data_IF_217558781929
#
_entry.id   IF_217558781929
#
_cell.length_a   1.000
_cell.length_b   1.000
_cell.length_c   1.000
_cell.angle_alpha   90.00
_cell.angle_beta   90.00
_cell.angle_gamma   90.00
#
_symmetry.space_group_name_H-M   'P 1'
#
loop_
_entity.id
_entity.type
_entity.pdbx_description
1 polymer ?
#
# COMPACT_ATOMS: atom_id res chain seq x y z
N UNK A 1 22.53 -34.67 -5.41
CA UNK A 1 22.39 -33.71 -6.07
C UNK A 1 22.53 -32.70 -4.60
N UNK A 2 23.48 -32.07 -4.70
CA UNK A 2 23.90 -30.75 -3.17
C UNK A 2 22.58 -29.55 -3.68
N UNK A 3 21.55 -29.57 -3.43
CA UNK A 3 21.01 -28.09 -3.51
C UNK A 3 21.56 -27.24 -2.56
N UNK A 4 22.29 -26.36 -3.65
CA UNK A 4 23.31 -25.40 -2.92
C UNK A 4 21.78 -24.08 -2.80
N UNK A 5 21.44 -23.69 -1.61
CA UNK A 5 20.55 -23.11 -1.49
C UNK A 5 20.70 -21.48 -1.94
N UNK A 6 20.79 -20.88 -2.70
CA UNK A 6 20.92 -19.55 -3.11
C UNK A 6 20.78 -18.87 -1.96
N UNK A 7 21.89 -17.85 -1.49
CA UNK A 7 21.69 -16.86 -0.37
C UNK A 7 20.84 -15.66 -0.85
N UNK A 8 19.81 -15.46 0.54
CA UNK A 8 19.00 -14.13 0.15
C UNK A 8 19.66 -13.23 -0.49
N UNK A 9 19.64 -12.12 -1.25
CA UNK A 9 20.13 -11.13 -2.03
C UNK A 9 19.60 -10.03 -1.19
N UNK A 10 19.88 -8.84 -1.01
CA UNK A 10 19.87 -7.55 -0.98
C UNK A 10 20.14 -6.50 -2.25
N UNK A 11 18.54 -6.04 -2.71
CA UNK A 11 19.23 -5.02 -3.61
C UNK A 11 18.22 -3.50 -3.34
N UNK A 12 18.65 -2.48 -4.00
CA UNK A 12 18.14 -1.50 -4.18
C UNK A 12 17.47 -0.85 -5.13
N UNK A 13 16.50 -0.28 -5.20
CA UNK A 13 15.91 0.09 -6.45
C UNK A 13 15.45 1.53 -6.20
N UNK A 14 16.02 2.84 -6.82
CA UNK A 14 16.03 4.03 -6.50
C UNK A 14 14.99 4.58 -7.70
N UNK A 15 14.38 5.90 -7.15
CA UNK A 15 13.11 6.02 -7.63
C UNK A 15 13.54 7.33 -8.61
N UNK A 16 14.02 6.65 -10.15
CA UNK A 16 14.03 8.01 -11.53
C UNK A 16 13.14 7.53 -12.46
N UNK A 17 13.53 8.47 -13.57
CA UNK A 17 12.48 8.29 -14.93
C UNK A 17 12.18 7.04 -15.90
N UNK A 18 13.20 6.02 -15.33
CA UNK A 18 13.69 4.56 -15.58
C UNK A 18 12.39 3.52 -15.06
N UNK A 19 12.95 4.28 -13.31
CA UNK A 19 12.56 3.01 -12.72
C UNK A 19 10.81 3.41 -11.52
N UNK A 20 10.33 4.18 -12.22
CA UNK A 20 8.90 4.79 -12.01
C UNK A 20 7.87 3.92 -12.59
N UNK A 21 6.17 3.95 -12.77
CA UNK A 21 5.18 4.07 -13.55
C UNK A 21 4.42 4.85 -13.11
N UNK A 22 3.97 5.98 -13.90
CA UNK A 22 3.25 7.36 -13.33
C UNK A 22 1.58 6.56 -13.70
N UNK A 23 0.78 6.41 -12.52
CA UNK A 23 -0.65 6.06 -12.55
C UNK A 23 -0.81 4.76 -13.65
N UNK A 24 -0.50 3.77 -13.33
CA UNK A 24 -0.82 2.61 -13.73
C UNK A 24 -0.32 1.64 -12.67
N UNK A 25 -0.65 0.77 -13.05
CA UNK A 25 -0.54 -1.05 -13.00
C UNK A 25 -0.72 -1.48 -14.45
N UNK A 26 0.76 -2.45 -14.49
CA UNK A 26 0.77 -2.96 -16.16
C UNK A 26 1.31 -3.92 -16.20
N UNK A 27 0.67 -5.86 -16.49
CA UNK A 27 1.26 -6.92 -17.28
C UNK A 27 1.94 -7.02 -17.90
N UNK A 28 2.23 -5.93 -18.96
CA UNK A 28 2.88 -5.81 -20.04
C UNK A 28 4.44 -4.64 -19.49
N UNK A 29 4.25 -4.26 -18.59
CA UNK A 29 5.41 -3.02 -18.43
C UNK A 29 6.52 -4.11 -17.87
N UNK A 30 7.61 -3.46 -19.02
CA UNK A 30 9.19 -3.78 -18.50
C UNK A 30 9.91 -4.18 -17.11
N UNK A 31 9.89 -4.89 -16.51
CA UNK A 31 10.28 -4.54 -15.37
C UNK A 31 11.55 -3.82 -14.90
N UNK A 32 11.44 -2.85 -14.28
CA UNK A 32 12.55 -2.07 -13.37
C UNK A 32 14.00 -2.59 -12.82
N UNK A 33 13.37 -4.07 -12.21
CA UNK A 33 14.26 -4.66 -11.33
C UNK A 33 13.82 -6.46 -11.36
N UNK A 34 14.60 -7.30 -11.76
CA UNK A 34 14.18 -8.57 -11.70
C UNK A 34 14.82 -9.16 -10.60
N UNK A 35 14.43 -9.96 -9.67
CA UNK A 35 14.86 -10.39 -8.37
C UNK A 35 14.32 -11.89 -8.43
N UNK A 36 14.58 -12.85 -7.24
CA UNK A 36 14.22 -13.92 -6.55
C UNK A 36 13.40 -14.25 -5.64
N UNK A 37 12.23 -15.06 -5.43
CA UNK A 37 12.08 -15.61 -4.01
C UNK A 37 12.65 -15.43 -2.92
N UNK A 38 12.77 -14.53 -1.86
CA UNK A 38 13.55 -14.43 -0.76
C UNK A 38 14.58 -13.74 -0.94
N UNK A 39 14.51 -12.95 -1.98
CA UNK A 39 15.60 -11.39 -2.12
C UNK A 39 14.58 -10.82 -1.25
N UNK A 40 15.49 -9.15 -0.87
CA UNK A 40 14.98 -8.21 -0.36
C UNK A 40 15.37 -7.27 -1.23
N UNK A 41 14.51 -6.16 -1.18
CA UNK A 41 14.81 -4.84 -2.04
C UNK A 41 14.14 -3.55 -0.63
N UNK A 42 15.17 -2.86 -1.38
CA UNK A 42 15.07 -1.45 -0.91
C UNK A 42 14.27 -0.63 -1.66
N UNK A 43 13.28 -0.22 -1.98
CA UNK A 43 12.70 0.50 -2.84
C UNK A 43 12.37 2.63 -2.44
N UNK A 44 13.49 3.18 -3.25
CA UNK A 44 12.66 4.72 -2.95
C UNK A 44 11.79 5.36 -3.50
N UNK A 45 10.57 5.65 -3.22
CA UNK A 45 9.50 6.43 -3.57
C UNK A 45 9.09 7.60 -3.73
N UNK A 46 7.94 8.17 -4.32
CA UNK A 46 7.89 9.79 -4.14
C UNK A 46 6.50 10.09 -3.64
N UNK A 47 6.35 11.19 -3.26
CA UNK A 47 5.35 11.84 -2.56
C UNK A 47 4.18 12.20 -3.25
N UNK A 48 2.92 11.96 -3.30
CA UNK A 48 1.93 12.81 -4.36
C UNK A 48 1.49 13.89 -3.85
N UNK A 49 2.25 14.65 -2.87
CA UNK A 49 2.29 16.58 -2.71
C UNK A 49 2.26 17.00 -3.75
N UNK A 50 2.40 16.14 -5.05
CA UNK A 50 2.96 17.33 -6.27
C UNK A 50 4.09 17.48 -6.59
N UNK A 51 4.28 18.41 -8.10
CA UNK A 51 5.55 19.11 -8.51
C UNK A 51 6.13 19.87 -7.58
N UNK A 52 7.69 19.66 -7.70
CA UNK A 52 8.96 20.54 -6.64
C UNK A 52 8.18 22.05 -6.83
N UNK A 53 7.48 23.07 -7.82
CA UNK A 53 6.76 23.67 -8.23
C UNK A 53 5.59 24.39 -7.61
N UNK A 54 4.99 23.21 -7.71
CA UNK A 54 3.58 23.34 -6.88
C UNK A 54 3.80 23.22 -5.02
N UNK A 55 4.89 22.27 -4.54
CA UNK A 55 5.25 21.88 -3.53
C UNK A 55 5.69 23.55 -2.92
N UNK A 56 6.80 24.22 -3.64
CA UNK A 56 7.23 25.47 -3.33
C UNK A 56 6.37 26.76 -3.11
N UNK A 57 5.42 26.32 -4.03
CA UNK A 57 4.26 28.01 -4.27
C UNK A 57 3.36 27.34 -2.90
N UNK A 58 3.48 26.09 -2.01
CA UNK A 58 2.66 26.00 -0.97
C UNK A 58 3.44 26.16 0.63
N UNK A 59 4.67 26.78 0.38
CA UNK A 59 5.91 27.13 1.19
C UNK A 59 6.68 26.02 1.60
N UNK A 60 6.76 24.90 0.81
CA UNK A 60 7.81 24.03 0.98
C UNK A 60 8.84 24.58 0.72
N UNK A 61 10.03 24.05 1.13
CA UNK A 61 11.25 24.66 0.85
C UNK A 61 11.93 23.76 0.12
N UNK A 62 12.62 24.31 -0.73
CA UNK A 62 13.81 23.59 -2.36
C UNK A 62 14.04 22.65 -2.02
N UNK A 63 15.36 22.34 -1.03
CA UNK A 63 16.25 22.31 -0.34
C UNK A 63 15.50 20.61 0.60
N UNK A 64 14.46 21.15 0.85
CA UNK A 64 13.42 19.65 1.45
C UNK A 64 12.85 18.75 0.51
N UNK A 65 12.98 19.61 -0.79
CA UNK A 65 12.24 18.28 -1.61
C UNK A 65 13.31 17.43 -2.38
N UNK A 66 13.50 15.99 -2.27
CA UNK A 66 14.74 15.23 -2.70
C UNK A 66 15.14 15.62 -4.70
N UNK A 67 15.94 15.89 -4.84
CA UNK A 67 16.38 16.18 -5.93
C UNK A 67 15.64 15.35 -7.23
N UNK A 68 15.40 13.90 -7.58
CA UNK A 68 15.19 12.89 -8.12
C UNK A 68 13.64 13.63 -8.37
N UNK A 69 12.71 14.11 -7.72
CA UNK A 69 11.69 14.57 -8.35
C UNK A 69 12.04 15.31 -9.19
N UNK A 70 12.34 16.67 -9.53
CA UNK A 70 12.48 17.13 -10.76
C UNK A 70 12.87 16.53 -11.61
N UNK A 71 13.77 15.89 -11.99
CA UNK A 71 13.91 14.62 -13.35
C UNK A 71 12.55 13.87 -13.60
N UNK A 72 11.92 12.78 -12.78
CA UNK A 72 11.02 12.35 -12.97
C UNK A 72 9.30 13.35 -13.49
N UNK A 73 9.27 14.44 -12.41
CA UNK A 73 7.79 14.99 -13.40
C UNK A 73 8.24 15.83 -14.46
N UNK A 74 9.30 16.26 -14.92
CA UNK A 74 9.97 16.15 -16.16
C UNK A 74 9.98 15.49 -17.39
N UNK A 75 11.10 14.50 -17.04
CA UNK A 75 11.33 13.18 -17.73
C UNK A 75 10.06 11.81 -18.33
N UNK A 76 9.37 11.74 -17.29
CA UNK A 76 8.26 10.46 -17.50
C UNK A 76 7.11 11.35 -18.11
N UNK A 77 7.07 10.92 -19.74
CA UNK A 77 5.85 11.02 -19.96
C UNK A 77 4.72 10.14 -20.68
N UNK A 78 5.14 9.21 -20.12
CA UNK A 78 4.29 8.00 -20.18
C UNK A 78 3.16 8.07 -18.72
N UNK A 79 1.89 8.38 -18.92
CA UNK A 79 1.43 8.36 -18.04
C UNK A 79 0.30 7.63 -18.18
N UNK A 80 -0.21 7.02 -16.94
CA UNK A 80 -1.69 6.18 -16.74
C UNK A 80 -2.62 7.18 -16.58
N UNK A 81 -3.89 6.61 -16.05
CA UNK A 81 -5.29 6.83 -15.97
C UNK A 81 -4.63 7.74 -14.11
N UNK A 82 -4.22 7.56 -13.47
CA UNK A 82 -3.96 7.79 -12.02
C UNK A 82 -3.28 8.95 -11.53
N UNK A 83 -3.08 8.92 -10.58
CA UNK A 83 -2.31 10.22 -9.84
C UNK A 83 -1.07 9.65 -9.76
N UNK A 84 -1.27 8.56 -8.82
CA UNK A 84 0.35 7.74 -7.80
C UNK A 84 1.38 7.59 -9.13
N UNK A 85 2.66 7.67 -8.48
CA UNK A 85 3.91 7.70 -9.06
C UNK A 85 4.92 6.90 -8.68
N UNK A 86 4.86 5.27 -8.62
CA UNK A 86 4.87 3.91 -7.89
C UNK A 86 6.21 3.58 -8.78
N UNK A 87 7.14 3.25 -7.61
CA UNK A 87 8.56 2.94 -7.94
C UNK A 87 8.42 1.73 -8.27
N UNK A 88 9.06 1.10 -9.59
CA UNK A 88 9.14 -0.63 -9.95
C UNK A 88 8.99 0.11 -11.49
N UNK A 89 8.39 -1.37 -12.01
CA UNK A 89 7.79 -2.84 -11.69
C UNK A 89 9.22 -3.83 -10.59
N UNK A 90 8.49 -4.41 -10.10
CA UNK A 90 10.28 -5.16 -9.43
C UNK A 90 9.34 -6.87 -10.05
N UNK A 91 10.13 -7.30 -10.35
CA UNK A 91 9.84 -8.78 -10.86
C UNK A 91 10.21 -9.68 -10.43
N UNK A 92 9.52 -11.05 -9.49
CA UNK A 92 10.01 -12.09 -8.93
C UNK A 92 9.88 -12.84 -9.81
N UNK A 93 11.23 -13.74 -10.54
CA UNK A 93 11.18 -14.66 -11.90
C UNK A 93 10.37 -15.75 -11.33
N UNK A 94 10.07 -16.36 -10.20
CA UNK A 94 9.27 -17.30 -9.87
C UNK A 94 8.10 -17.40 -9.66
N UNK A 95 7.74 -15.87 -10.06
CA UNK A 95 6.12 -15.98 -10.14
C UNK A 95 5.23 -16.30 -11.00
N UNK A 96 4.47 -16.80 -11.22
CA UNK A 96 3.16 -16.95 -12.08
C UNK A 96 1.95 -16.71 -12.12
N UNK A 97 1.41 -16.32 -13.01
CA UNK A 97 0.10 -16.50 -12.71
C UNK A 97 -0.89 -17.77 -11.75
N UNK A 98 -1.67 -17.31 -10.86
CA UNK A 98 -2.23 -17.93 -9.38
C UNK A 98 -1.47 -18.62 -8.49
N UNK A 99 -0.59 -17.73 -8.25
CA UNK A 99 0.22 -18.03 -7.11
C UNK A 99 0.44 -16.78 -6.40
N UNK A 100 0.67 -16.89 -5.18
CA UNK A 100 0.18 -15.57 -4.10
C UNK A 100 2.08 -15.05 -3.91
N UNK A 101 1.98 -13.77 -4.21
CA UNK A 101 3.24 -12.99 -3.88
C UNK A 101 3.44 -13.00 -2.12
N UNK A 102 3.78 -13.22 -1.35
CA UNK A 102 4.04 -12.59 0.22
C UNK A 102 5.19 -11.40 0.27
N UNK A 103 4.52 -10.49 0.28
CA UNK A 103 5.10 -8.88 0.50
C UNK A 103 5.43 -9.08 2.42
N UNK A 104 7.45 -9.51 2.32
CA UNK A 104 7.11 -8.62 3.95
C UNK A 104 7.47 -7.66 4.15
N UNK A 105 6.90 -6.28 5.15
CA UNK A 105 7.56 -5.30 5.00
C UNK A 105 8.85 -5.21 6.30
N UNK A 106 9.77 -4.94 5.83
CA UNK A 106 11.00 -4.95 7.37
C UNK A 106 11.12 -3.47 7.61
N UNK A 107 11.25 -2.43 6.71
CA UNK A 107 11.33 -1.35 7.20
C UNK A 107 10.71 -0.54 6.22
N UNK A 108 9.89 0.58 6.85
CA UNK A 108 9.54 2.03 6.45
C UNK A 108 10.67 3.38 6.78
N UNK A 109 11.11 3.79 6.18
CA UNK A 109 11.94 5.06 6.39
C UNK A 109 11.11 6.40 6.05
N UNK A 110 11.08 7.80 6.71
CA UNK A 110 10.74 9.05 6.00
C UNK A 110 11.60 9.48 5.64
N UNK A 111 11.56 9.71 4.14
CA UNK A 111 12.83 10.87 3.29
C UNK A 111 13.10 11.71 3.61
N UNK A 112 11.59 12.32 4.20
CA UNK A 112 11.53 14.22 4.14
C UNK A 112 11.38 14.65 5.37
N UNK A 113 11.47 16.07 5.59
CA UNK A 113 11.03 16.90 7.05
C UNK A 113 9.81 17.25 6.94
N UNK A 114 8.56 16.92 5.95
CA UNK A 114 7.80 17.29 5.60
C UNK A 114 6.54 16.28 5.36
N UNK A 115 5.34 16.35 5.56
CA UNK A 115 4.23 16.19 4.57
C UNK A 115 3.65 16.94 4.32
N UNK A 116 2.58 16.16 3.42
CA UNK A 116 1.60 17.42 3.21
C UNK A 116 0.15 16.89 3.22
N UNK A 117 -1.16 17.63 3.63
CA UNK A 117 -2.33 17.23 3.30
C UNK A 117 -3.05 17.83 2.34
N UNK A 118 -4.22 17.21 1.54
CA UNK A 118 -4.32 18.03 0.12
C UNK A 118 -6.01 17.54 0.00
N UNK A 119 -6.64 18.46 0.07
CA UNK A 119 -8.10 18.34 -0.91
C UNK A 119 -8.47 19.20 -2.15
N UNK A 120 -8.39 18.45 -2.72
CA UNK A 120 -9.26 19.09 -4.07
C UNK A 120 -11.06 19.91 -3.96
N UNK A 121 -11.54 20.35 -4.97
CA UNK A 121 -12.59 21.00 -5.78
C UNK A 121 -13.96 19.20 -6.09
N UNK A 122 -14.93 18.65 -5.23
CA UNK A 122 -15.00 17.46 -5.65
C UNK A 122 -15.03 16.52 -5.23
N UNK A 123 -13.10 16.23 -4.23
CA UNK A 123 -12.70 15.45 -3.89
C UNK A 123 -13.16 15.12 -2.20
N UNK A 124 -12.95 14.30 -1.60
CA UNK A 124 -12.86 13.41 -0.70
C UNK A 124 -14.50 13.02 -0.48
N UNK A 125 -14.55 12.62 1.06
CA UNK A 125 -15.90 12.39 1.33
C UNK A 125 -16.70 13.48 1.44
N UNK A 126 -17.14 14.41 1.58
CA UNK A 126 -17.88 15.64 1.95
C UNK A 126 -17.27 16.81 1.27
N UNK A 127 -17.62 16.03 -0.71
CA UNK A 127 -17.51 17.60 -1.37
C UNK A 127 -18.29 18.49 -1.68
N UNK A 128 -19.53 18.13 -0.84
CA UNK A 128 -20.46 19.23 -0.79
C UNK A 128 -20.36 20.35 0.09
N UNK A 129 -19.47 20.12 1.24
CA UNK A 129 -19.45 20.68 2.45
C UNK A 129 -18.21 21.75 2.20
N UNK A 130 -17.42 21.28 1.50
CA UNK A 130 -16.07 21.58 0.92
C UNK A 130 -15.79 21.85 -0.39
N UNK A 131 -16.40 23.13 -1.01
CA UNK A 131 -16.44 23.47 -2.49
C UNK A 131 -14.92 24.04 -2.50
N UNK A 132 -14.34 23.29 -2.57
CA UNK A 132 -13.21 24.80 -2.54
C UNK A 132 -11.46 23.62 -2.44
N UNK A 133 -10.18 23.90 -2.49
CA UNK A 133 -9.56 23.12 -2.11
C UNK A 133 -8.38 23.13 -1.35
N UNK A 134 -7.94 23.00 -0.57
CA UNK A 134 -6.70 23.16 0.28
C UNK A 134 -5.64 22.38 0.34
N UNK A 135 -4.33 23.21 0.42
CA UNK A 135 -3.05 22.77 0.51
C UNK A 135 -2.56 22.86 1.94
N UNK A 136 -1.74 21.56 2.52
CA UNK A 136 -1.37 22.10 3.66
C UNK A 136 -0.35 21.17 3.81
N UNK A 137 1.16 22.05 4.30
CA UNK A 137 2.60 21.45 4.57
C UNK A 137 2.75 21.35 6.36
N UNK A 138 3.40 20.09 6.25
CA UNK A 138 2.96 19.44 7.84
C UNK A 138 4.82 18.94 8.28
N UNK A 139 4.96 20.08 9.15
CA UNK A 139 6.30 20.04 9.79
C UNK A 139 6.47 17.93 10.18
N UNK A 140 7.95 17.75 9.90
CA UNK A 140 7.78 16.35 10.32
C UNK A 140 8.90 16.34 11.27
N UNK A 141 8.75 16.38 12.36
CA UNK A 141 10.00 15.87 13.42
C UNK A 141 10.37 14.03 13.62
N UNK A 142 11.24 13.90 12.64
CA UNK A 142 11.41 12.38 12.47
C UNK A 142 12.21 11.63 13.64
N UNK A 143 12.89 12.16 14.71
CA UNK A 143 13.50 11.97 15.86
C UNK A 143 12.57 11.29 16.69
N UNK A 144 11.11 12.28 16.61
CA UNK A 144 10.31 12.13 17.56
C UNK A 144 9.21 11.28 17.34
N UNK A 145 8.79 10.99 15.71
CA UNK A 145 8.26 10.20 15.35
C UNK A 145 6.74 11.19 15.47
N UNK A 146 6.74 12.51 15.37
CA UNK A 146 5.57 13.47 15.39
C UNK A 146 5.56 14.13 14.04
N UNK A 147 4.05 14.93 13.77
CA UNK A 147 4.01 15.48 12.56
C UNK A 147 3.09 17.01 13.67
N UNK A 148 3.70 18.06 13.47
CA UNK A 148 3.21 19.74 13.66
C UNK A 148 2.68 19.95 12.96
N UNK A 149 0.89 19.13 13.26
CA UNK A 149 -0.19 19.58 12.41
C UNK A 149 -0.96 21.32 12.62
N UNK A 150 -0.59 21.56 13.61
CA UNK A 150 -1.66 22.69 14.05
C UNK A 150 -0.74 23.10 15.48
N UNK A 151 -0.65 24.84 16.15
CA UNK A 151 -0.51 25.09 17.30
C UNK A 151 -0.83 23.84 18.56
N UNK A 152 -0.62 23.43 19.07
CA UNK A 152 -1.02 21.96 20.09
C UNK A 152 -1.69 20.84 19.31
N UNK A 153 -1.19 20.47 18.06
CA UNK A 153 -1.93 19.40 17.70
C UNK A 153 -0.98 18.83 17.03
N UNK A 154 -0.22 17.67 17.50
CA UNK A 154 0.41 16.94 17.55
C UNK A 154 0.32 15.36 16.68
N UNK A 155 0.86 14.96 15.31
CA UNK A 155 -0.07 13.86 14.74
C UNK A 155 1.10 12.41 15.13
N UNK A 156 1.00 11.41 15.99
CA UNK A 156 1.55 10.58 16.17
C UNK A 156 2.45 9.77 14.40
N UNK A 157 3.42 9.99 14.07
CA UNK A 157 4.26 8.92 12.91
C UNK A 157 3.27 7.38 12.94
N UNK A 158 3.34 6.79 12.21
CA UNK A 158 2.95 5.36 12.09
C UNK A 158 3.39 5.46 10.23
N UNK A 159 4.45 5.29 9.76
CA UNK A 159 4.66 5.13 8.42
C UNK A 159 4.16 4.22 7.53
N UNK A 160 4.05 4.14 6.30
CA UNK A 160 3.32 3.05 5.43
C UNK A 160 3.16 3.48 3.86
N UNK A 161 3.27 2.31 3.08
CA UNK A 161 2.86 2.61 1.55
C UNK A 161 1.41 2.56 1.64
N UNK A 162 0.50 3.43 1.17
CA UNK A 162 -0.63 3.54 0.56
C UNK A 162 -1.18 2.55 -0.74
N UNK A 163 0.25 2.66 -1.75
CA UNK A 163 -0.42 1.90 -2.81
C UNK A 163 1.27 0.81 -2.43
N UNK A 164 0.78 -0.25 -2.37
CA UNK A 164 1.40 -2.00 -2.56
C UNK A 164 0.54 -2.55 -3.69
N UNK A 165 0.92 -2.89 -4.63
CA UNK A 165 0.21 -3.41 -6.00
C UNK A 165 1.19 -4.62 -6.85
N UNK A 166 0.51 -5.13 -7.20
CA UNK A 166 0.84 -6.30 -8.56
C UNK A 166 0.30 -5.90 -9.87
N UNK A 167 1.10 -6.05 -11.22
CA UNK A 167 0.19 -6.01 -12.46
C UNK A 167 -0.98 -7.17 -12.32
N UNK A 168 -2.06 -6.43 -13.01
CA UNK A 168 -3.31 -7.32 -13.94
C UNK A 168 -2.66 -8.28 -14.72
N UNK A 169 -3.52 -8.85 -15.34
CA UNK A 169 -3.07 -10.21 -16.63
C UNK A 169 -3.29 -9.04 -17.65
N UNK A 170 -3.04 -7.97 -17.92
CA UNK A 170 -3.17 -7.21 -19.02
C UNK A 170 -3.42 -5.82 -18.95
N UNK A 171 -3.06 -5.17 -19.86
CA UNK A 171 -3.47 -3.60 -20.12
C UNK A 171 -3.05 -3.36 -19.15
N UNK A 172 -2.84 -1.75 -18.98
CA UNK A 172 -2.96 -0.62 -18.10
C UNK A 172 -4.39 -0.51 -16.94
N UNK A 173 -4.04 -0.35 -15.37
CA UNK A 173 -5.24 -0.22 -14.79
C UNK A 173 -4.65 1.36 -14.00
N UNK A 174 -5.69 1.87 -13.33
CA UNK A 174 -5.62 3.19 -12.49
C UNK A 174 -4.67 2.78 -11.42
N UNK A 175 -4.12 3.42 -10.81
CA UNK A 175 -3.66 3.33 -9.42
C UNK A 175 -4.38 3.80 -8.42
N UNK A 176 -5.50 4.34 -8.73
CA UNK A 176 -6.58 5.00 -7.48
C UNK A 176 -7.41 3.67 -6.96
N UNK A 177 -8.02 3.25 -7.67
CA UNK A 177 -8.53 2.11 -6.84
C UNK A 177 -8.50 1.02 -6.55
N UNK A 178 -8.48 0.35 -5.12
CA UNK A 178 -7.83 -0.58 -4.73
C UNK A 178 -8.74 -1.92 -5.37
N UNK A 179 -8.37 -3.05 -5.26
CA UNK A 179 -8.42 -4.26 -5.84
C UNK A 179 -8.02 -5.37 -5.50
N UNK A 180 -8.42 -6.78 -6.83
CA UNK A 180 -7.61 -7.91 -6.42
C UNK A 180 -5.59 -7.77 -6.51
N UNK A 181 -5.59 -6.82 -7.28
CA UNK A 181 -3.94 -6.72 -7.26
C UNK A 181 -3.46 -5.76 -5.93
N UNK A 182 -3.81 -5.74 -4.99
CA UNK A 182 -3.85 -4.80 -3.79
C UNK A 182 -3.75 -3.16 -4.35
N UNK A 183 -2.67 -2.43 -4.60
CA UNK A 183 -2.48 -1.25 -4.86
C UNK A 183 -2.87 -0.38 -4.36
N UNK A 184 -3.92 0.67 -4.05
CA UNK A 184 -3.88 1.76 -3.26
C UNK A 184 -4.87 1.41 -2.26
N UNK A 185 -4.51 0.58 -1.25
CA UNK A 185 -5.28 0.03 0.27
C UNK A 185 -5.22 0.99 1.12
N UNK A 186 -4.53 1.97 1.10
CA UNK A 186 -4.19 2.87 2.15
C UNK A 186 -4.57 2.27 3.26
N UNK A 187 -4.27 1.32 3.97
CA UNK A 187 -4.27 0.54 4.75
C UNK A 187 -3.13 0.77 6.10
N UNK A 188 -3.54 1.55 6.99
CA UNK A 188 -2.68 2.16 7.77
C UNK A 188 -1.98 0.94 8.94
N UNK A 189 -2.42 -0.44 8.63
CA UNK A 189 -2.10 -1.71 9.32
C UNK A 189 -0.29 -2.15 8.63
N UNK A 190 -0.54 -1.80 7.79
CA UNK A 190 0.91 -2.34 6.24
C UNK A 190 2.00 -1.39 6.85
N UNK A 191 2.26 -1.44 8.11
CA UNK A 191 3.62 -0.99 8.66
C UNK A 191 4.89 -1.80 8.79
N UNK A 192 6.26 -1.37 8.99
CA UNK A 192 6.94 -1.98 9.38
C UNK A 192 6.66 -3.57 10.64
N UNK A 193 7.11 -4.90 9.79
CA UNK A 193 7.04 -5.96 10.81
C UNK A 193 5.93 -6.75 10.31
N UNK A 194 5.12 -6.15 8.91
CA UNK A 194 3.35 -6.37 8.63
C UNK A 194 4.07 -7.42 7.01
N UNK A 195 2.94 -8.26 6.92
CA UNK A 195 3.17 -9.30 5.69
C UNK A 195 2.01 -8.51 4.82
N UNK A 196 2.47 -8.53 3.65
CA UNK A 196 1.20 -8.65 2.76
C UNK A 196 0.90 -10.15 1.91
N UNK A 197 -0.22 -10.62 1.46
CA UNK A 197 -0.49 -11.45 0.50
C UNK A 197 -1.15 -10.95 -0.49
N UNK A 198 -0.74 -11.57 -2.00
CA UNK A 198 -1.34 -10.39 -2.95
C UNK A 198 -1.71 -11.60 -3.88
N UNK A 199 -2.83 -12.04 -4.41
CA UNK A 199 -3.21 -12.68 -5.73
C UNK A 199 -2.30 -12.58 -7.13
N UNK A 200 -1.21 -13.25 -7.41
CA UNK A 200 -0.65 -13.11 -8.99
C UNK A 200 -0.99 -13.48 -10.14
N UNK A 201 -1.49 -12.44 -10.96
CA UNK A 201 -2.38 -12.69 -12.42
C UNK A 201 -1.17 -12.41 -13.54
N UNK A 202 -0.05 -11.79 -13.20
CA UNK A 202 0.90 -11.52 -14.38
C UNK A 202 2.06 -12.56 -14.23
N UNK A 203 2.42 -12.61 -15.21
CA UNK A 203 4.60 -13.41 -15.02
C UNK A 203 4.82 -12.30 -14.29
N UNK A 204 6.16 -12.85 -13.21
CA UNK A 204 6.65 -12.04 -12.60
C UNK A 204 6.24 -11.50 -11.38
N UNK A 205 4.69 -11.50 -11.19
CA UNK A 205 3.55 -10.16 -10.20
C UNK A 205 4.36 -8.97 -10.63
N UNK A 206 5.01 -8.95 -11.20
CA UNK A 206 5.41 -7.12 -11.53
C UNK A 206 4.86 -6.06 -10.18
N UNK A 207 5.41 -5.94 -8.72
CA UNK A 207 5.49 -5.52 -7.97
C UNK A 207 6.04 -3.99 -8.42
N UNK A 208 4.59 -3.43 -7.20
CA UNK A 208 5.05 -1.68 -7.73
C UNK A 208 4.93 -1.34 -6.38
N UNK A 209 5.55 -0.21 -5.62
CA UNK A 209 5.13 1.02 -4.06
C UNK A 209 5.53 2.15 -4.38
N UNK A 210 4.49 3.22 -3.69
CA UNK A 210 4.76 4.05 -4.13
C UNK A 210 3.37 4.59 -3.08
N UNK A 211 3.34 6.49 -2.99
CA UNK A 211 2.18 7.01 -1.88
C UNK A 211 2.25 6.97 -0.93
N UNK A 212 3.13 7.54 -0.28
CA UNK A 212 3.97 7.16 1.01
C UNK A 212 3.74 7.91 2.04
N UNK A 213 2.53 7.53 3.10
CA UNK A 213 1.87 8.13 3.94
C UNK A 213 2.91 8.28 5.54
N UNK A 214 2.88 9.87 5.92
CA UNK A 214 3.84 9.34 7.34
C UNK A 214 2.56 9.08 8.43
N UNK A 215 1.42 9.44 8.85
CA UNK A 215 0.00 9.04 8.80
C UNK A 215 -1.11 8.83 8.46
N UNK A 216 -2.00 8.02 8.78
CA UNK A 216 -3.46 8.28 8.33
C UNK A 216 -4.86 7.85 9.63
N UNK A 217 -5.25 8.80 8.91
CA UNK A 217 -6.64 8.05 10.33
C UNK A 217 -7.72 7.34 9.39
N UNK A 218 -8.08 6.11 9.75
CA UNK A 218 -9.17 5.19 9.53
C UNK A 218 -9.98 5.78 8.24
N UNK A 219 -10.66 5.67 6.82
CA UNK A 219 -11.37 6.86 6.32
C UNK A 219 -10.99 7.68 4.99
N UNK A 220 -9.29 8.02 5.48
CA UNK A 220 -8.53 8.62 4.44
C UNK A 220 -9.78 9.96 3.97
N UNK A 221 -10.17 10.73 4.84
CA UNK A 221 -11.68 11.33 4.60
C UNK A 221 -11.17 12.55 3.64
N UNK A 222 -10.55 13.12 3.55
CA UNK A 222 -10.23 13.94 2.32
C UNK A 222 -9.61 13.98 1.34
N UNK A 223 -9.52 12.50 0.56
CA UNK A 223 -8.71 11.79 0.08
C UNK A 223 -7.15 11.83 0.13
N UNK A 224 -6.69 12.12 0.77
CA UNK A 224 -5.35 12.53 1.33
C UNK A 224 -4.87 11.53 2.62
N UNK A 225 -3.65 11.72 3.27
CA UNK A 225 -2.98 11.00 4.66
C UNK A 225 -2.21 12.50 4.60
N UNK A 226 -0.90 12.06 5.53
CA UNK A 226 -0.09 13.09 5.46
C UNK A 226 1.16 12.54 4.97
N UNK A 227 0.65 12.96 3.22
CA UNK A 227 1.45 12.49 2.29
C UNK A 227 3.43 12.79 2.36
N UNK A 228 4.01 11.93 1.60
CA UNK A 228 5.68 11.90 2.10
C UNK A 228 6.47 10.96 1.34
N UNK A 229 7.40 11.55 1.40
CA UNK A 229 8.81 10.72 0.19
C UNK A 229 8.76 9.68 1.68
N UNK A 230 8.68 8.38 0.87
CA UNK A 230 8.92 6.95 1.97
C UNK A 230 10.48 6.16 1.24
N UNK A 231 11.26 5.45 1.92
CA UNK A 231 12.06 4.43 0.88
C UNK A 231 11.47 3.03 2.08
N UNK A 232 11.21 1.98 1.27
CA UNK A 232 10.45 0.77 2.12
C UNK A 232 11.72 -0.32 1.79
N UNK A 233 11.68 -1.23 2.92
CA UNK A 233 12.38 -2.72 2.94
C UNK A 233 11.28 -3.38 2.52
N UNK A 234 11.45 -4.47 1.22
CA UNK A 234 10.60 -5.23 1.30
C UNK A 234 11.34 -6.63 0.95
N UNK A 235 10.69 -7.78 1.50
CA UNK A 235 10.87 -9.33 1.17
C UNK A 235 10.13 -9.56 0.75
N UNK A 236 10.04 -10.16 -0.45
CA UNK A 236 9.44 -11.10 -1.49
C UNK A 236 9.34 -12.40 -1.28
N UNK A 237 8.49 -13.31 -1.29
CA UNK A 237 8.01 -14.92 -1.23
C UNK A 237 7.24 -15.39 -2.19
N UNK A 238 7.38 -16.03 -3.25
CA UNK A 238 5.72 -16.70 -3.81
C UNK A 238 5.76 -18.05 -3.33
N UNK A 239 4.43 -18.47 -2.76
CA UNK A 239 3.93 -19.53 -2.83
C UNK A 239 3.16 -19.74 -3.83
N UNK A 240 3.59 -20.83 -4.35
CA UNK A 240 3.12 -21.86 -5.54
C UNK A 240 1.92 -22.11 -5.24
N UNK A 241 0.88 -22.35 -6.06
CA UNK A 241 -0.40 -23.43 -5.92
C UNK A 241 -0.99 -22.73 -4.77
N UNK A 242 -1.08 -21.37 -3.81
CA UNK A 242 -1.41 -21.05 -2.95
C UNK A 242 -2.84 -20.46 -3.84
N UNK A 243 -4.31 -20.56 -3.26
CA UNK A 243 -5.08 -19.66 -4.41
C UNK A 243 -5.45 -18.56 -3.10
N UNK A 244 -5.79 -17.69 -3.48
CA UNK A 244 -6.44 -16.18 -2.71
C UNK A 244 -6.96 -15.38 -3.66
N UNK A 245 -8.21 -15.27 -3.59
CA UNK A 245 -9.10 -14.64 -4.27
C UNK A 245 -9.25 -13.31 -4.35
N UNK A 246 -8.67 -12.37 -2.86
CA UNK A 246 -8.24 -11.12 -2.34
C UNK A 246 -7.08 -11.17 -1.53
N UNK A 247 -6.56 -9.66 -1.70
CA UNK A 247 -5.34 -9.29 -0.70
C UNK A 247 -5.97 -9.71 0.69
N UNK A 248 -4.87 -11.10 1.81
CA UNK A 248 -4.45 -10.18 2.90
C UNK A 248 -3.60 -9.73 3.49
N UNK A 249 -3.56 -9.90 4.71
CA UNK A 249 -2.12 -9.60 5.71
C UNK A 249 -2.41 -10.08 6.70
N UNK A 250 -1.01 -9.79 7.47
CA UNK A 250 -0.94 -10.26 9.03
C UNK A 250 -0.02 -9.20 9.53
N UNK A 251 -0.29 -8.77 10.82
CA UNK A 251 0.59 -8.03 11.54
C UNK A 251 0.78 -9.22 12.61
N UNK A 252 2.19 -8.60 13.63
CA UNK A 252 2.34 -9.47 14.63
C UNK A 252 0.92 -9.63 15.30
N UNK A 253 0.25 -9.07 15.44
CA UNK A 253 -0.80 -9.57 16.59
C UNK A 253 -2.25 -9.63 15.72
N UNK A 254 -2.90 -9.29 14.75
CA UNK A 254 -4.00 -9.38 14.07
C UNK A 254 -3.54 -10.19 12.06
N UNK A 255 -4.37 -11.20 11.93
CA UNK A 255 -4.98 -11.67 10.45
C UNK A 255 -5.40 -10.68 10.07
N UNK A 256 -5.42 -10.28 8.51
CA UNK A 256 -6.56 -9.33 8.05
C UNK A 256 -6.82 -9.67 6.68
N UNK A 257 -8.56 -9.64 6.74
CA UNK A 257 -8.84 -9.74 5.29
C UNK A 257 -9.35 -8.50 5.05
N UNK A 258 -9.70 -7.95 3.25
CA UNK A 258 -9.77 -7.30 2.86
C UNK A 258 -10.93 -7.13 1.97
N UNK A 259 -11.54 -5.86 1.59
CA UNK A 259 -12.83 -6.02 0.59
C UNK A 259 -12.75 -4.52 0.24
N UNK A 260 -13.27 -4.63 -1.34
CA UNK A 260 -13.15 -3.46 -2.03
C UNK A 260 -14.67 -3.02 -2.90
N UNK A 261 -15.52 -2.16 -3.08
CA UNK A 261 -16.21 -1.92 -3.66
C UNK A 261 -16.48 -0.27 -3.91
N UNK A 262 -17.24 -0.17 -4.72
CA UNK A 262 -18.05 1.38 -4.69
C UNK A 262 -19.22 1.67 -3.56
N UNK A 263 -19.52 0.34 -2.97
CA UNK A 263 -20.51 0.31 -2.22
C UNK A 263 -20.01 0.20 -0.91
N UNK A 264 -20.36 0.69 0.29
CA UNK A 264 -19.04 0.18 1.67
C UNK A 264 -19.75 -1.12 1.92
N UNK A 265 -20.77 -1.26 2.19
CA UNK A 265 -21.61 -2.63 2.88
C UNK A 265 -21.24 -3.86 1.85
N UNK A 266 -21.18 -3.48 0.89
CA UNK A 266 -20.73 -4.73 -0.15
C UNK A 266 -18.81 -4.81 0.19
N UNK A 267 -18.23 -3.70 0.30
CA UNK A 267 -16.86 -3.74 0.92
C UNK A 267 -17.26 -4.94 1.84
N UNK A 268 -17.59 -4.22 2.88
CA UNK A 268 -17.41 -5.03 4.54
C UNK A 268 -17.62 -6.58 3.99
N UNK A 269 -19.09 -6.69 2.96
CA UNK A 269 -19.45 -7.92 3.20
C UNK A 269 -18.50 -8.79 2.44
N UNK A 270 -17.62 -8.23 1.68
CA UNK A 270 -16.39 -8.83 1.09
C UNK A 270 -15.31 -9.49 2.12
N UNK A 271 -14.78 -8.11 2.89
CA UNK A 271 -13.86 -8.34 3.55
C UNK A 271 -14.34 -9.48 4.82
N UNK A 272 -15.35 -9.60 5.48
CA UNK A 272 -16.17 -10.48 5.99
C UNK A 272 -16.52 -12.12 5.18
N UNK A 273 -16.69 -12.07 4.39
CA UNK A 273 -16.52 -13.49 3.60
C UNK A 273 -15.35 -14.10 3.62
N UNK A 274 -14.34 -13.20 2.99
CA UNK A 274 -12.83 -13.71 3.42
C UNK A 274 -12.46 -13.95 4.53
N UNK A 275 -12.84 -13.14 5.41
CA UNK A 275 -12.29 -13.48 7.32
C UNK A 275 -13.11 -14.68 7.34
N UNK A 276 -14.35 -15.43 7.56
CA UNK A 276 -14.69 -16.48 7.58
C UNK A 276 -14.17 -17.69 6.34
N UNK A 277 -13.71 -17.12 5.36
CA UNK A 277 -13.06 -18.15 4.47
C UNK A 277 -11.42 -18.76 5.50
N UNK A 278 -11.04 -17.47 5.75
CA UNK A 278 -9.79 -17.95 6.63
C UNK A 278 -9.73 -18.37 7.85
N UNK A 279 -10.85 -18.12 8.60
CA UNK A 279 -11.29 -18.87 9.74
C UNK A 279 -11.44 -20.61 9.05
N UNK A 280 -11.90 -21.01 8.35
CA UNK A 280 -12.32 -22.43 7.93
C UNK A 280 -11.24 -22.91 7.37
N UNK A 281 -10.68 -22.47 6.39
CA UNK A 281 -9.13 -23.02 6.11
C UNK A 281 -8.26 -23.38 6.90
N UNK A 282 -7.50 -21.83 7.72
CA UNK A 282 -6.55 -22.10 8.07
C UNK A 282 -6.38 -22.07 9.71
N UNK A 283 -7.88 -21.98 10.11
CA UNK A 283 -7.92 -22.67 11.64
C UNK A 283 -8.95 -23.61 12.02
N UNK A 284 -9.48 -24.08 10.63
CA UNK A 284 -10.33 -25.43 10.66
C UNK A 284 -11.31 -25.39 11.56
N UNK A 285 -12.43 -24.32 11.30
CA UNK A 285 -13.20 -24.21 11.96
C UNK A 285 -14.66 -24.36 11.02
N UNK A 286 -15.75 -24.90 11.65
CA UNK A 286 -16.47 -25.00 10.39
C UNK A 286 -17.64 -23.87 10.17
N UNK A 287 -18.47 -23.04 9.46
CA UNK A 287 -18.56 -21.79 8.66
C UNK A 287 -19.40 -21.82 9.84
N UNK A 288 -20.52 -22.39 10.52
CA UNK A 288 -21.01 -21.39 11.46
C UNK A 288 -20.19 -20.84 12.83
N UNK A 289 -19.64 -21.66 13.08
CA UNK A 289 -18.34 -21.21 14.06
C UNK A 289 -17.63 -20.14 14.16
N UNK A 290 -17.09 -19.89 12.51
CA UNK A 290 -16.18 -19.07 11.78
C UNK A 290 -16.82 -17.55 11.94
N UNK A 291 -18.49 -17.83 11.07
CA UNK A 291 -18.95 -16.49 10.91
C UNK A 291 -19.26 -15.82 12.63
N UNK A 292 -20.06 -16.63 13.54
CA UNK A 292 -20.08 -16.69 14.92
C UNK A 292 -19.26 -16.06 15.93
N UNK A 293 -17.60 -16.32 15.51
CA UNK A 293 -16.51 -15.77 15.56
C UNK A 293 -16.23 -14.49 15.40
N UNK A 294 -16.57 -14.33 13.81
CA UNK A 294 -15.83 -13.10 13.61
C UNK A 294 -17.31 -12.13 13.79
N UNK A 295 -18.46 -12.62 14.66
CA UNK A 295 -19.01 -11.58 15.58
C UNK A 295 -18.75 -11.04 16.97
N UNK A 296 -18.11 -12.04 17.50
CA UNK A 296 -17.60 -12.17 18.84
C UNK A 296 -16.15 -11.35 18.81
N UNK A 297 -15.25 -11.55 17.92
CA UNK A 297 -13.77 -10.99 18.28
C UNK A 297 -13.35 -10.50 16.99
N UNK A 298 -13.43 -10.53 15.97
CA UNK A 298 -13.15 -9.34 14.52
C UNK A 298 -13.90 -8.01 14.80
N UNK A 299 -12.89 -7.29 14.25
CA UNK A 299 -13.57 -5.91 13.98
C UNK A 299 -13.37 -5.34 12.71
N UNK A 300 -14.41 -4.68 12.36
CA UNK A 300 -14.61 -4.52 10.54
C UNK A 300 -14.26 -2.99 10.74
N UNK A 301 -13.40 -3.04 10.16
CA UNK A 301 -12.57 -1.43 9.87
C UNK A 301 -13.01 -0.51 8.39
N UNK A 302 -13.36 0.65 8.50
CA UNK A 302 -13.32 1.12 7.37
C UNK A 302 -11.58 1.28 7.12
N UNK A 303 -11.53 1.19 6.03
CA UNK A 303 -9.97 1.71 5.51
C UNK A 303 -9.68 3.06 4.87
N UNK A 304 -10.04 3.24 4.12
CA UNK A 304 -10.95 4.31 3.15
C UNK A 304 -11.78 4.32 2.50
N UNK A 305 -12.61 5.74 2.04
CA UNK A 305 -14.18 6.00 1.55
C UNK A 305 -13.87 6.65 0.52
N UNK A 306 -12.93 6.60 -0.38
CA UNK A 306 -12.24 7.67 -1.66
C UNK A 306 -11.38 6.62 -2.55
N UNK A 307 -10.97 7.10 -3.82
CA UNK A 307 -9.96 6.38 -4.75
C UNK A 307 -11.10 5.80 -5.69
N UNK A 308 -12.45 5.65 -5.51
CA UNK A 308 -13.16 5.38 -6.27
C UNK A 308 -14.02 4.01 -5.99
N UNK A 309 -13.30 3.20 -5.52
CA UNK A 309 -13.36 1.92 -4.53
C UNK A 309 -13.42 2.33 -2.98
N UNK A 310 -14.03 2.04 -2.04
CA UNK A 310 -13.99 2.35 -0.81
C UNK A 310 -13.33 0.80 -0.58
N UNK A 311 -12.36 0.76 0.69
CA UNK A 311 -11.81 -0.48 1.49
C UNK A 311 -12.33 -0.57 2.64
N UNK A 312 -12.71 -1.64 3.09
CA UNK A 312 -12.93 -2.49 4.41
C UNK A 312 -12.26 -3.53 4.58
N UNK A 313 -11.28 -3.37 5.88
CA UNK A 313 -10.58 -4.86 6.65
C UNK A 313 -11.22 -4.72 8.00
N UNK A 314 -11.18 -6.74 7.93
CA UNK A 314 -11.68 -7.33 8.85
C UNK A 314 -10.34 -7.47 9.87
N UNK A 315 -10.22 -7.28 10.97
CA UNK A 315 -8.93 -7.11 12.18
C UNK A 315 -9.23 -8.05 12.93
N UNK A 316 -9.03 -9.86 13.03
CA UNK A 316 -9.05 -11.22 13.79
C UNK A 316 -7.81 -11.07 14.89
N UNK A 317 -7.98 -11.15 15.69
CA UNK A 317 -6.71 -10.90 16.67
C UNK A 317 -5.94 -12.38 16.93
N UNK A 318 -4.76 -12.47 17.20
CA UNK A 318 -4.40 -13.62 17.29
C UNK A 318 -3.93 -14.02 18.53
N UNK A 319 -4.05 -13.62 19.54
CA UNK A 319 -3.91 -13.89 20.67
C UNK A 319 -5.44 -15.24 21.21
N UNK A 320 -6.33 -14.91 20.29
CA UNK A 320 -7.41 -15.75 20.95
C UNK A 320 -7.62 -17.07 20.63
N UNK A 321 -6.54 -17.28 19.75
CA UNK A 321 -6.11 -18.95 19.35
C UNK A 321 -4.93 -19.51 20.19
N UNK A 322 -5.58 -20.06 21.32
CA UNK A 322 -4.68 -20.55 22.30
C UNK A 322 -3.78 -21.67 22.16
N UNK A 323 -4.39 -22.68 21.01
CA UNK A 323 -3.43 -23.72 20.89
C UNK A 323 -2.89 -23.76 19.13
N UNK A 324 -1.41 -23.44 19.48
CA UNK A 324 -0.88 -23.95 17.91
C UNK A 324 -0.86 -25.27 17.90
N UNK A 325 -1.95 -25.55 16.82
CA UNK A 325 -2.24 -26.80 15.74
C UNK A 325 -1.00 -27.18 15.30
#
# INVERSE_FOLDING_TARGET
>A
MSCVSAQAAEHTLLATPKTVAWGYYSGQSTPALTVHSGDTVRMQTLSTCGSPERMIARGVKPEDIPPYTEAIYREVQEKGPGGHILTGPVAIAEAEPGDVLEVQILKVDIDANFACNVFGVGSGFLPMEYPYGRYKVVPLDRKKMIGHFAPGIEIPLKPFFGSMGVAPAGGKIDTAPPFVHAGNLDNKELVAGTTLYIPVAAKGALFQAGDGHAAQGNGEVDITALETYLSGTFRFVVHKHRKLLWPRAETPTHYISMGFSKDLKQATEMALRDMIAFLVEEKGLDRDDAYMLASAAVDMEITQLVDGNVGVHAMCPKKIFTATR
#
